data_IF_004269077869
#
_entry.id   IF_004269077869
#
_cell.length_a   1.000
_cell.length_b   1.000
_cell.length_c   1.000
_cell.angle_alpha   90.00
_cell.angle_beta   90.00
_cell.angle_gamma   90.00
#
_symmetry.space_group_name_H-M   'P 1'
#
loop_
_entity.id
_entity.type
_entity.pdbx_description
1 polymer ?
#
# COMPACT_ATOMS: atom_id res chain seq x y z
N UNK A 1 2.64 -8.90 8.88
CA UNK A 1 2.47 -8.16 8.19
C UNK A 1 2.33 -6.50 8.76
N UNK A 2 2.77 -5.51 8.69
CA UNK A 2 2.14 -4.52 8.99
C UNK A 2 2.01 -3.39 7.65
N UNK A 3 1.05 -2.74 7.31
CA UNK A 3 0.54 -2.21 6.38
C UNK A 3 -0.53 -0.87 6.50
N UNK A 4 0.20 0.26 5.90
CA UNK A 4 -0.89 1.22 6.22
C UNK A 4 -0.34 2.83 6.09
N UNK A 5 -1.26 3.67 6.22
CA UNK A 5 -0.69 5.01 6.69
C UNK A 5 -0.41 5.06 8.61
N UNK A 6 1.36 5.20 8.74
CA UNK A 6 1.47 5.46 10.05
C UNK A 6 1.90 7.26 10.23
N UNK A 7 1.48 7.95 9.61
CA UNK A 7 1.63 9.41 9.45
C UNK A 7 3.18 9.52 10.22
N UNK A 8 4.07 8.37 9.86
CA UNK A 8 5.60 8.99 9.80
C UNK A 8 6.27 8.31 8.66
N UNK A 9 7.40 9.15 8.47
CA UNK A 9 8.72 8.63 7.37
C UNK A 9 10.11 8.19 7.86
N UNK A 10 10.50 7.54 7.29
CA UNK A 10 11.68 6.77 7.87
C UNK A 10 12.99 7.85 7.36
N UNK A 11 13.19 8.04 6.37
CA UNK A 11 14.29 8.53 5.77
C UNK A 11 13.93 10.47 5.37
N UNK A 12 14.79 11.30 5.56
CA UNK A 12 15.20 12.60 5.16
C UNK A 12 14.25 12.86 3.41
N UNK A 13 14.37 11.69 2.56
CA UNK A 13 14.30 11.71 1.14
C UNK A 13 13.07 10.88 1.10
N UNK A 14 11.94 10.11 2.09
CA UNK A 14 10.97 10.11 2.20
C UNK A 14 9.39 11.50 1.92
N UNK A 15 10.29 12.50 2.26
CA UNK A 15 9.22 14.06 1.44
C UNK A 15 10.33 14.57 0.22
N UNK A 16 9.51 15.41 -0.29
CA UNK A 16 10.38 16.58 -1.54
C UNK A 16 11.08 17.82 -0.80
N UNK A 17 10.62 18.47 0.30
CA UNK A 17 10.78 19.33 0.61
C UNK A 17 11.97 19.45 1.59
N UNK A 18 13.10 20.50 2.02
CA UNK A 18 14.15 20.33 3.59
C UNK A 18 13.00 20.69 4.82
N UNK A 19 13.99 20.62 5.78
CA UNK A 19 13.61 20.09 6.81
C UNK A 19 13.13 19.03 7.58
N UNK A 20 13.80 17.84 7.70
CA UNK A 20 12.93 16.83 8.07
C UNK A 20 12.80 17.08 9.41
N UNK A 21 12.03 16.18 10.01
CA UNK A 21 11.39 16.20 11.43
C UNK A 21 12.53 14.77 11.94
N UNK A 22 13.51 15.06 12.58
CA UNK A 22 14.31 13.68 12.49
C UNK A 22 14.39 12.87 13.88
N UNK A 23 13.69 13.81 14.59
CA UNK A 23 12.62 12.96 16.14
C UNK A 23 11.76 12.13 15.77
N UNK A 24 11.29 12.63 14.93
CA UNK A 24 9.67 11.69 14.30
C UNK A 24 10.38 10.44 13.77
N UNK A 25 11.29 10.53 12.69
CA UNK A 25 12.38 9.67 12.07
C UNK A 25 12.67 8.49 12.84
N UNK A 26 13.93 8.87 13.87
CA UNK A 26 13.90 8.20 14.71
C UNK A 26 13.08 7.04 15.76
N UNK A 27 11.85 7.99 16.40
CA UNK A 27 10.98 7.41 17.04
C UNK A 27 10.36 6.27 16.17
N UNK A 28 10.09 6.41 15.15
CA UNK A 28 9.17 5.23 13.94
C UNK A 28 10.25 4.03 13.68
N UNK A 29 12.07 4.68 13.32
CA UNK A 29 12.73 3.52 12.67
C UNK A 29 13.04 2.73 14.19
N UNK A 30 13.05 3.33 15.65
CA UNK A 30 13.27 2.89 16.68
C UNK A 30 12.14 2.14 17.42
N UNK A 31 10.94 1.85 16.68
CA UNK A 31 9.77 1.30 16.98
C UNK A 31 10.02 0.04 15.75
N UNK A 32 10.28 0.34 14.78
CA UNK A 32 10.73 -0.74 13.43
C UNK A 32 11.42 -2.09 14.07
N UNK A 33 12.63 -1.30 14.44
CA UNK A 33 13.57 -2.24 14.83
C UNK A 33 13.78 -3.04 16.16
N UNK A 34 12.91 -2.29 17.13
CA UNK A 34 12.68 -2.54 18.63
C UNK A 34 11.41 -4.40 18.17
N UNK A 35 11.07 -4.24 16.82
CA UNK A 35 9.94 -5.00 16.63
C UNK A 35 10.41 -6.07 16.00
N UNK A 36 11.34 -5.91 15.64
CA UNK A 36 12.24 -6.53 14.14
C UNK A 36 11.62 -6.72 13.05
N UNK A 37 10.92 -5.60 12.51
CA UNK A 37 10.65 -5.51 11.35
C UNK A 37 11.57 -4.87 10.30
N UNK A 38 11.25 -5.58 9.18
CA UNK A 38 11.90 -5.51 7.85
C UNK A 38 10.86 -5.09 6.82
N UNK A 39 11.89 -3.29 6.01
CA UNK A 39 11.04 -2.98 5.06
C UNK A 39 10.61 -3.82 4.01
N UNK A 40 9.13 -3.27 3.29
CA UNK A 40 8.98 -3.88 1.90
C UNK A 40 9.26 -3.36 0.99
N UNK A 41 10.39 -2.97 -0.02
CA UNK A 41 10.85 -1.57 -0.79
C UNK A 41 8.86 -1.18 -1.60
N UNK A 42 8.96 0.38 -1.23
CA UNK A 42 7.68 0.55 -2.46
C UNK A 42 8.73 0.81 -3.22
N UNK A 43 7.40 0.69 -5.11
CA UNK A 43 7.28 0.63 -6.09
C UNK A 43 6.69 1.30 -6.92
N UNK A 44 6.80 1.88 -8.12
CA UNK A 44 6.08 3.00 -8.94
C UNK A 44 5.81 4.00 -8.57
N UNK A 45 5.58 4.54 -7.34
CA UNK A 45 5.86 6.15 -6.63
C UNK A 45 6.47 6.26 -5.40
N UNK A 46 7.27 7.45 -5.63
CA UNK A 46 8.37 7.39 -3.93
C UNK A 46 7.34 7.87 -3.28
N UNK A 47 6.13 8.90 -3.48
CA UNK A 47 5.31 9.41 -2.23
C UNK A 47 3.77 9.01 -2.43
N UNK A 48 3.36 8.91 -1.04
CA UNK A 48 2.17 8.36 -1.27
C UNK A 48 1.21 9.45 -0.66
N UNK A 49 2.02 10.32 -0.48
CA UNK A 49 0.52 11.91 -0.05
C UNK A 49 1.10 12.56 -0.21
N UNK A 50 -0.14 13.41 -0.67
CA UNK A 50 0.27 15.08 -0.97
C UNK A 50 -0.22 16.15 -0.04
N UNK A 51 -0.02 17.53 0.42
CA UNK A 51 -1.24 18.30 1.03
C UNK A 51 -1.78 18.80 -0.13
N UNK A 52 -2.24 18.35 -1.46
CA UNK A 52 -2.93 18.79 -2.36
C UNK A 52 -2.85 20.28 -2.84
N UNK A 53 -1.25 20.93 -2.36
CA UNK A 53 -1.37 22.35 -3.07
C UNK A 53 -0.72 22.59 -4.67
N UNK A 54 -0.48 23.93 -4.84
CA UNK A 54 -0.15 24.08 -6.04
C UNK A 54 1.18 23.81 -6.34
N UNK A 55 2.34 24.12 -4.89
CA UNK A 55 3.76 23.63 -4.78
C UNK A 55 3.27 22.08 -3.34
N UNK A 56 2.94 21.37 -3.98
CA UNK A 56 2.64 20.27 -3.08
C UNK A 56 3.75 20.08 -2.34
N UNK A 57 3.98 19.84 -1.14
CA UNK A 57 4.72 18.90 0.10
C UNK A 57 4.18 17.76 -0.22
N UNK A 58 5.31 16.80 -1.06
CA UNK A 58 5.01 14.93 -1.21
C UNK A 58 5.64 14.67 -0.20
N UNK A 59 4.79 13.31 0.62
CA UNK A 59 5.56 12.30 1.25
C UNK A 59 5.34 11.00 1.83
N UNK A 60 6.00 9.95 2.12
CA UNK A 60 5.76 8.90 1.67
C UNK A 60 5.14 8.24 3.37
N UNK A 61 4.16 8.48 3.47
CA UNK A 61 3.31 7.62 4.75
C UNK A 61 3.11 6.58 4.94
N UNK A 62 2.58 6.19 4.08
CA UNK A 62 2.22 4.14 3.94
C UNK A 62 3.49 3.01 3.80
N UNK A 63 3.56 2.82 4.61
CA UNK A 63 5.01 2.02 4.87
C UNK A 63 4.75 0.23 4.86
N UNK A 64 4.86 -0.58 4.33
CA UNK A 64 4.96 -2.18 4.76
C UNK A 64 5.78 -2.99 4.96
N UNK A 65 5.61 -3.47 5.83
CA UNK A 65 6.60 -3.80 6.73
C UNK A 65 6.35 -5.12 7.35
N UNK A 66 7.75 -5.94 7.31
CA UNK A 66 7.49 -7.69 7.52
C UNK A 66 8.23 -8.16 8.21
N UNK A 67 8.18 -9.78 9.00
CA UNK A 67 9.05 -10.35 9.74
C UNK A 67 10.31 -10.82 8.29
N UNK A 68 11.59 -11.55 9.38
CA UNK A 68 12.58 -12.14 8.61
C UNK A 68 11.56 -13.74 8.61
N UNK A 69 10.94 -14.05 9.22
CA UNK A 69 10.26 -15.46 8.59
C UNK A 69 9.43 -15.36 7.49
N UNK A 70 8.75 -14.02 7.23
CA UNK A 70 7.34 -13.72 6.15
C UNK A 70 7.96 -13.49 5.08
N UNK A 71 9.12 -13.22 4.82
CA UNK A 71 10.09 -12.80 3.86
C UNK A 71 10.88 -14.01 3.20
N UNK A 72 11.37 -15.27 4.48
CA UNK A 72 11.53 -16.59 3.84
C UNK A 72 10.45 -17.69 3.47
N UNK A 73 8.94 -16.99 4.27
CA UNK A 73 8.16 -17.85 3.27
C UNK A 73 7.60 -17.42 2.26
N UNK A 74 7.77 -15.79 1.91
CA UNK A 74 6.54 -15.47 0.57
C UNK A 74 7.70 -14.34 0.18
N UNK A 75 8.82 -14.74 -0.91
CA UNK A 75 9.83 -13.98 -0.93
C UNK A 75 9.23 -13.05 -2.15
N UNK A 76 8.26 -13.42 -2.47
CA UNK A 76 8.02 -12.43 -3.76
C UNK A 76 6.78 -11.34 -3.56
N UNK A 77 6.96 -11.43 -1.96
CA UNK A 77 6.06 -10.26 -1.58
C UNK A 77 6.22 -8.72 -2.15
N UNK A 78 5.35 -8.39 -2.97
CA UNK A 78 5.76 -6.30 -3.46
C UNK A 78 4.76 -5.60 -3.25
N UNK A 79 5.19 -4.68 -2.99
CA UNK A 79 4.81 -3.05 -2.21
C UNK A 79 4.47 -2.52 -3.34
N UNK A 80 3.28 -1.92 -3.69
CA UNK A 80 3.21 -0.94 -5.12
C UNK A 80 2.80 0.63 -5.26
N UNK A 81 3.00 1.30 -5.10
CA UNK A 81 1.62 2.72 -4.85
C UNK A 81 1.24 2.29 -6.59
N UNK A 82 0.02 2.87 -6.53
CA UNK A 82 -1.15 2.45 -7.51
C UNK A 82 -0.98 3.80 -8.22
N UNK A 83 -1.99 4.19 -9.14
CA UNK A 83 -2.27 5.62 -9.64
C UNK A 83 -3.86 6.30 -8.43
N UNK A 84 -3.12 7.72 -8.16
CA UNK A 84 -3.75 8.52 -7.61
C UNK A 84 -5.23 8.75 -8.49
N UNK A 85 -6.38 8.87 -7.65
CA UNK A 85 -7.77 9.62 -8.21
C UNK A 85 -8.02 10.90 -7.62
N UNK A 86 -8.38 10.96 -6.79
CA UNK A 86 -9.01 11.55 -5.36
C UNK A 86 -8.58 11.97 -4.25
N UNK A 87 -7.71 10.94 -3.60
CA UNK A 87 -7.48 11.03 -2.34
C UNK A 87 -6.20 11.84 -2.21
N UNK A 88 -5.67 12.55 -0.97
CA UNK A 88 -4.62 13.08 -0.53
C UNK A 88 -3.56 12.31 -0.54
N UNK A 89 -4.22 10.57 -0.76
CA UNK A 89 -3.19 9.49 -0.50
C UNK A 89 -3.38 8.60 -1.89
N UNK A 90 -2.35 8.10 -1.86
CA UNK A 90 -2.23 6.92 -3.41
C UNK A 90 -2.36 5.38 -3.09
N UNK A 91 -3.64 4.78 -3.01
CA UNK A 91 -3.62 3.47 -2.97
C UNK A 91 -2.36 2.92 -3.26
N UNK A 92 -2.07 2.21 -1.72
CA UNK A 92 -1.34 0.60 -1.99
C UNK A 92 -1.43 -0.38 -2.04
N UNK A 93 -0.92 -1.16 -3.05
CA UNK A 93 -1.12 -2.52 -3.14
C UNK A 93 -0.04 -3.19 -2.60
N UNK A 94 -0.38 -4.23 -2.04
CA UNK A 94 0.50 -5.23 -1.22
C UNK A 94 0.26 -6.89 -2.39
N UNK A 95 1.07 -7.47 -2.99
CA UNK A 95 1.13 -8.46 -3.57
C UNK A 95 1.89 -9.44 -2.95
N UNK A 96 1.41 -10.42 -2.59
CA UNK A 96 1.90 -11.91 -2.01
C UNK A 96 1.87 -12.76 -2.86
N UNK A 97 2.99 -13.15 -3.29
CA UNK A 97 3.63 -14.47 -4.02
C UNK A 97 3.06 -15.83 -3.43
N UNK A 98 1.88 -16.46 -3.36
CA UNK A 98 1.59 -18.04 -2.72
C UNK A 98 1.90 -19.28 -3.52
N UNK A 99 2.40 -20.39 -3.47
CA UNK A 99 1.97 -21.10 -4.14
C UNK A 99 0.78 -21.90 -3.88
N UNK A 100 0.00 -21.58 -2.78
CA UNK A 100 -1.67 -21.66 -2.84
C UNK A 100 -2.61 -22.13 -3.96
N UNK A 101 -2.79 -23.10 -5.06
CA UNK A 101 -3.39 -22.37 -6.15
C UNK A 101 -5.15 -21.86 -5.86
N UNK A 102 -4.81 -20.44 -6.59
CA UNK A 102 -5.97 -19.55 -6.82
C UNK A 102 -7.40 -20.60 -6.71
N UNK A 103 -7.98 -20.87 -5.91
CA UNK A 103 -9.54 -21.28 -6.25
C UNK A 103 -9.97 -20.58 -7.50
N UNK A 104 -10.49 -21.72 -8.50
CA UNK A 104 -10.87 -20.97 -9.27
C UNK A 104 -12.73 -20.91 -9.42
N UNK A 105 -13.33 -20.93 -8.19
CA UNK A 105 -14.78 -20.27 -7.89
C UNK A 105 -14.62 -19.03 -7.96
N UNK A 106 -15.75 -19.00 -8.96
CA UNK A 106 -16.66 -17.42 -9.55
C UNK A 106 -17.32 -17.75 -8.27
N UNK A 107 -17.18 -16.28 -7.69
CA UNK A 107 -18.31 -15.59 -6.87
C UNK A 107 -18.96 -15.04 -7.34
N UNK A 108 -20.19 -14.49 -7.00
CA UNK A 108 -21.36 -13.75 -7.68
C UNK A 108 -22.16 -13.10 -6.38
N UNK A 109 -22.24 -11.58 -6.70
CA UNK A 109 -23.53 -11.13 -5.38
C UNK A 109 -24.80 -11.28 -5.85
N UNK A 110 -25.62 -12.43 -5.22
CA UNK A 110 -26.59 -12.31 -5.68
C UNK A 110 -27.45 -11.19 -5.75
N UNK A 111 -27.07 -10.00 -4.93
CA UNK A 111 -28.00 -9.31 -5.36
C UNK A 111 -27.51 -8.29 -6.52
N UNK A 112 -26.68 -8.54 -7.56
CA UNK A 112 -26.81 -8.20 -8.54
C UNK A 112 -27.55 -8.79 -9.91
N UNK A 113 -28.08 -10.02 -9.70
CA UNK A 113 -29.17 -10.31 -10.21
C UNK A 113 -30.45 -9.78 -9.96
N UNK A 114 -30.39 -9.30 -9.13
CA UNK A 114 -31.80 -8.14 -8.90
C UNK A 114 -32.12 -7.11 -9.26
N UNK A 115 -30.88 -6.32 -9.65
CA UNK A 115 -30.63 -5.06 -10.19
C UNK A 115 -31.24 -4.82 -12.04
N UNK A 116 -32.56 -3.99 -12.15
CA UNK A 116 -32.75 -3.88 -13.42
C UNK A 116 -31.53 -3.74 -14.56
N UNK A 117 -32.01 -4.82 -15.63
CA UNK A 117 -30.78 -4.60 -17.03
C UNK A 117 -29.51 -5.74 -16.78
N UNK A 118 -29.55 -5.84 -15.30
CA UNK A 118 -28.40 -6.85 -15.65
C UNK A 118 -28.31 -8.29 -16.03
N UNK A 119 -29.48 -9.22 -16.03
CA UNK A 119 -29.77 -10.28 -17.27
C UNK A 119 -29.47 -9.81 -18.87
N UNK A 120 -30.05 -8.74 -19.10
CA UNK A 120 -30.45 -8.23 -20.64
C UNK A 120 -28.45 -7.94 -21.01
N UNK A 121 -27.94 -7.54 -19.56
CA UNK A 121 -26.36 -7.11 -20.04
C UNK A 121 -25.55 -8.43 -20.09
N UNK A 122 -26.08 -9.75 -19.51
CA UNK A 122 -24.65 -10.96 -19.27
C UNK A 122 -25.19 -11.51 -20.52
N UNK A 123 -26.52 -11.56 -21.09
CA UNK A 123 -26.80 -12.15 -22.50
C UNK A 123 -26.48 -11.23 -23.81
N UNK A 124 -25.74 -10.13 -23.53
CA UNK A 124 -25.28 -9.25 -24.60
C UNK A 124 -23.85 -9.10 -25.03
N UNK A 125 -22.89 -10.19 -23.77
CA UNK A 125 -21.71 -10.48 -23.87
C UNK A 125 -21.30 -11.76 -24.59
#
# INVERSE_FOLDING_TARGET
MFLGDFNFYRYADSRNKSRPNFSGMQTFNDCINKQGLLETPLTGCRFTWSNMQKDPLLVQLDWCSTSANWISQYPNTKFTAMERFISDHIPCRIQIGTSIPRSHIFRLENFWTTLPGFLPMVESC
#
